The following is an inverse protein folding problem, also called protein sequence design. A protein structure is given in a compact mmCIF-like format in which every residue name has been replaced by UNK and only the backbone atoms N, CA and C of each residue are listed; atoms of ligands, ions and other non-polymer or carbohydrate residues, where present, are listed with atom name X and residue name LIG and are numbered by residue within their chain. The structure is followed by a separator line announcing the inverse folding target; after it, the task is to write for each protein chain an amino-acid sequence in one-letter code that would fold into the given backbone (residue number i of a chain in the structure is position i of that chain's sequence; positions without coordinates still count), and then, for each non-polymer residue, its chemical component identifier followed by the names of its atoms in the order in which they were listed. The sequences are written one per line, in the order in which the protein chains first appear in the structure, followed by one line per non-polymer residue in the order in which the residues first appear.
data_IF_703144956781
#
_entry.id   IF_703144956781
#
_cell.length_a   1.000
_cell.length_b   1.000
_cell.length_c   1.000
_cell.angle_alpha   90.00
_cell.angle_beta   90.00
_cell.angle_gamma   90.00
#
_symmetry.space_group_name_H-M   'P 1'
#
loop_
_entity.id
_entity.type
_entity.pdbx_description
1 polymer ?
#
# COMPACT_ATOMS: atom_id res chain seq x y z
N UNK A 1 20.14 -29.14 15.26
CA UNK A 1 20.03 -27.60 15.26
C UNK A 1 19.26 -27.21 14.42
N UNK A 2 17.46 -26.48 15.19
CA UNK A 2 16.87 -26.01 14.74
C UNK A 2 17.51 -24.45 14.12
N UNK A 3 17.66 -24.16 12.63
CA UNK A 3 17.84 -22.88 12.35
C UNK A 3 17.25 -21.73 13.17
N UNK A 4 17.47 -20.91 14.03
CA UNK A 4 16.71 -19.85 14.58
C UNK A 4 15.98 -19.17 13.76
N UNK A 5 14.48 -18.80 13.56
CA UNK A 5 13.69 -18.49 12.63
C UNK A 5 12.98 -16.85 13.57
N UNK A 6 13.80 -15.95 13.80
CA UNK A 6 13.67 -15.45 15.25
C UNK A 6 12.53 -14.31 14.66
N UNK A 7 12.38 -14.25 13.30
CA UNK A 7 10.99 -13.32 12.93
C UNK A 7 9.92 -14.14 12.74
N UNK A 8 9.75 -15.27 12.09
CA UNK A 8 8.74 -16.49 12.18
C UNK A 8 8.63 -16.51 10.58
N UNK A 9 9.68 -15.78 9.73
CA UNK A 9 9.08 -16.03 8.39
C UNK A 9 9.03 -17.37 8.10
N UNK A 10 9.76 -18.15 8.36
CA UNK A 10 9.77 -19.90 8.20
C UNK A 10 8.80 -20.38 8.44
N UNK A 11 8.30 -20.29 9.70
CA UNK A 11 6.92 -20.58 10.33
C UNK A 11 5.78 -20.13 9.16
N UNK A 12 5.52 -18.96 9.34
CA UNK A 12 4.39 -18.40 9.01
C UNK A 12 4.34 -18.85 7.55
N UNK A 13 5.42 -18.68 6.18
CA UNK A 13 5.24 -19.22 4.97
C UNK A 13 5.48 -20.59 4.49
N UNK A 14 5.50 -21.75 6.05
CA UNK A 14 5.17 -23.10 5.94
C UNK A 14 3.96 -23.34 6.14
N UNK A 15 3.28 -24.89 5.97
CA UNK A 15 2.25 -25.75 6.14
C UNK A 15 2.08 -25.78 7.31
N UNK A 16 3.13 -25.75 8.74
CA UNK A 16 3.03 -25.74 9.74
C UNK A 16 2.45 -24.88 10.44
N UNK A 17 1.98 -23.51 9.89
CA UNK A 17 1.30 -22.56 10.39
C UNK A 17 -0.46 -23.09 10.30
N UNK A 18 -0.44 -24.07 9.58
CA UNK A 18 -1.74 -24.51 9.99
C UNK A 18 -2.45 -25.21 11.33
N UNK A 19 -1.16 -26.13 12.12
CA UNK A 19 -1.72 -26.12 13.23
C UNK A 19 -1.83 -24.66 14.26
N UNK A 20 -1.78 -23.59 14.07
CA UNK A 20 -1.70 -22.23 14.75
C UNK A 20 -3.15 -21.78 14.38
N UNK A 21 -3.29 -21.98 12.80
CA UNK A 21 -4.91 -21.49 12.39
C UNK A 21 -5.81 -22.33 12.82
N UNK A 22 -5.54 -23.79 12.75
CA UNK A 22 -6.34 -24.60 13.64
C UNK A 22 -6.77 -24.52 14.99
N UNK A 23 -5.47 -23.92 15.99
CA UNK A 23 -5.68 -23.84 17.27
C UNK A 23 -6.66 -22.35 17.48
N UNK A 24 -6.70 -21.47 16.44
CA UNK A 24 -6.97 -19.92 16.66
C UNK A 24 -8.76 -20.10 15.97
N UNK A 25 -9.04 -20.79 15.28
CA UNK A 25 -10.22 -21.03 14.67
C UNK A 25 -10.84 -21.85 15.69
N UNK A 26 -10.16 -22.80 16.07
CA UNK A 26 -10.67 -23.66 17.43
C UNK A 26 -11.29 -23.16 18.81
N UNK A 27 -10.39 -22.42 19.00
CA UNK A 27 -10.84 -21.34 20.45
C UNK A 27 -11.73 -20.37 19.70
N UNK A 28 -12.46 -20.10 18.64
CA UNK A 28 -13.32 -19.00 18.60
C UNK A 28 -14.42 -19.94 18.59
N UNK A 29 -14.39 -21.29 18.08
CA UNK A 29 -15.59 -21.95 18.06
C UNK A 29 -15.96 -22.43 16.77
N UNK A 30 -15.10 -22.63 16.30
CA UNK A 30 -15.05 -23.27 14.72
C UNK A 30 -13.97 -23.97 14.14
N UNK A 31 -14.46 -24.84 13.00
CA UNK A 31 -13.62 -25.93 12.54
C UNK A 31 -13.02 -25.44 10.98
N UNK A 32 -12.22 -25.85 11.31
CA UNK A 32 -10.94 -24.86 10.00
C UNK A 32 -10.63 -26.31 8.64
N UNK A 33 -11.41 -25.71 7.91
CA UNK A 33 -11.42 -26.46 6.73
C UNK A 33 -10.43 -26.83 5.53
N UNK A 34 -10.05 -25.62 5.28
CA UNK A 34 -9.15 -24.87 4.05
C UNK A 34 -8.06 -23.59 4.15
N UNK A 35 -7.02 -23.72 4.14
CA UNK A 35 -6.09 -22.37 3.87
C UNK A 35 -5.30 -22.35 3.50
N UNK A 36 -5.05 -21.11 2.60
CA UNK A 36 -4.34 -20.73 1.58
C UNK A 36 -3.26 -19.47 2.03
N UNK A 37 -2.40 -19.23 1.70
CA UNK A 37 -1.47 -18.04 2.56
C UNK A 37 -1.81 -17.25 1.12
N UNK A 38 -2.32 -15.57 1.29
CA UNK A 38 -2.23 -14.79 0.37
C UNK A 38 -1.27 -13.84 0.73
N UNK A 39 -0.85 -13.42 2.01
CA UNK A 39 0.07 -11.94 1.24
C UNK A 39 1.16 -12.53 2.68
N UNK A 40 2.03 -12.08 2.33
CA UNK A 40 3.52 -11.81 3.28
C UNK A 40 3.90 -10.71 3.79
N UNK A 41 4.35 -10.17 4.77
CA UNK A 41 5.06 -8.75 4.89
C UNK A 41 6.09 -9.17 5.90
N UNK A 42 7.34 -9.90 5.40
CA UNK A 42 8.50 -10.07 6.20
C UNK A 42 9.82 -9.01 6.30
N UNK A 43 10.10 -8.47 7.66
CA UNK A 43 11.05 -8.20 8.03
C UNK A 43 11.85 -8.64 8.34
N UNK A 44 13.17 -9.14 7.63
CA UNK A 44 14.36 -10.32 8.07
C UNK A 44 14.53 -9.62 9.87
N UNK A 45 15.08 -10.88 10.49
CA UNK A 45 15.17 -10.53 11.70
C UNK A 45 14.56 -9.83 12.56
N UNK A 46 12.90 -9.50 12.68
CA UNK A 46 12.66 -8.50 13.35
C UNK A 46 11.01 -8.64 13.22
N UNK A 47 10.61 -8.98 11.90
CA UNK A 47 8.77 -9.47 12.36
C UNK A 47 8.16 -10.22 11.09
N UNK A 48 7.42 -10.96 10.92
CA UNK A 48 6.55 -11.04 9.98
C UNK A 48 5.43 -11.10 10.35
N UNK A 49 4.44 -10.51 9.71
CA UNK A 49 2.87 -10.68 9.57
C UNK A 49 2.21 -11.00 8.27
N UNK A 50 1.36 -12.29 8.12
CA UNK A 50 0.60 -13.15 7.19
C UNK A 50 -0.50 -12.67 7.08
N UNK A 51 -1.93 -12.90 5.65
CA UNK A 51 -2.56 -13.21 6.31
C UNK A 51 -2.93 -14.68 5.04
N UNK A 52 -3.74 -15.17 5.82
CA UNK A 52 -4.69 -16.82 4.72
C UNK A 52 -6.22 -16.12 4.53
N UNK A 53 -6.50 -16.66 3.10
CA UNK A 53 -7.54 -16.85 3.01
C UNK A 53 -8.08 -18.61 3.95
N UNK A 54 -9.66 -18.51 4.37
CA UNK A 54 -9.46 -19.83 5.18
C UNK A 54 -11.15 -20.35 5.18
N UNK A 55 -11.45 -21.48 4.66
CA UNK A 55 -12.83 -21.98 4.85
C UNK A 55 -13.06 -22.36 6.54
N UNK A 56 -14.16 -22.03 7.02
CA UNK A 56 -13.98 -22.08 8.08
C UNK A 56 -15.78 -22.31 8.62
N UNK A 57 -15.83 -23.77 9.36
CA UNK A 57 -16.98 -24.69 9.41
C UNK A 57 -17.56 -23.72 10.63
N UNK A 58 -18.66 -22.91 10.76
CA UNK A 58 -18.99 -22.58 12.06
C UNK A 58 -20.62 -23.42 12.63
N UNK A 59 -21.04 -23.05 13.99
CA UNK A 59 -22.52 -23.37 14.13
C UNK A 59 -23.29 -23.19 13.15
N UNK A 60 -23.48 -21.91 12.65
CA UNK A 60 -23.99 -21.15 11.43
C UNK A 60 -24.13 -21.77 10.19
N UNK A 61 -22.62 -22.06 9.77
CA UNK A 61 -22.90 -22.35 8.33
C UNK A 61 -21.09 -22.44 8.24
N UNK A 62 -20.48 -22.92 6.57
CA UNK A 62 -19.10 -22.25 6.26
C UNK A 62 -19.55 -20.98 5.87
N UNK A 63 -18.13 -20.45 6.09
CA UNK A 63 -17.99 -19.25 5.39
C UNK A 63 -16.22 -18.98 5.21
N UNK A 64 -16.02 -18.06 4.67
CA UNK A 64 -14.48 -17.84 3.98
C UNK A 64 -14.21 -16.85 5.10
N UNK A 65 -12.90 -16.94 5.58
CA UNK A 65 -12.84 -15.88 6.60
C UNK A 65 -11.17 -15.70 6.31
N UNK A 66 -10.87 -14.52 6.57
CA UNK A 66 -9.51 -14.07 6.32
C UNK A 66 -8.76 -13.79 8.22
N UNK A 67 -7.66 -14.67 8.18
CA UNK A 67 -6.61 -14.81 9.28
C UNK A 67 -5.58 -14.38 9.03
N UNK A 68 -5.19 -13.35 10.40
CA UNK A 68 -4.18 -12.58 10.57
C UNK A 68 -3.29 -13.20 11.40
N UNK A 69 -1.81 -13.70 10.82
CA UNK A 69 -0.70 -13.86 11.83
C UNK A 69 0.28 -13.23 11.91
N UNK A 70 0.73 -12.68 13.08
CA UNK A 70 2.31 -11.90 13.18
C UNK A 70 2.82 -12.60 14.07
N UNK A 71 4.69 -12.84 14.12
CA UNK A 71 5.54 -13.72 14.59
C UNK A 71 6.59 -12.24 14.95
N UNK A 72 7.17 -11.82 16.13
CA UNK A 72 8.00 -10.90 16.34
C UNK A 72 9.11 -11.09 16.94
N UNK A 73 10.29 -10.71 16.62
CA UNK A 73 11.92 -11.62 17.13
C UNK A 73 11.67 -10.37 18.83
N UNK A 74 10.95 -11.31 19.83
CA UNK A 74 11.43 -10.44 21.55
C UNK A 74 9.54 -10.59 21.60
N UNK A 75 8.54 -11.07 21.14
CA UNK A 75 7.69 -11.38 21.51
C UNK A 75 6.20 -10.53 21.00
N UNK A 76 5.01 -10.83 21.14
CA UNK A 76 3.82 -10.15 21.13
C UNK A 76 3.95 -8.67 21.30
N UNK A 77 3.20 -7.63 21.15
CA UNK A 77 3.04 -6.01 20.77
C UNK A 77 2.14 -6.05 22.21
N UNK A 78 1.79 -4.68 22.32
CA UNK A 78 1.12 -4.44 23.42
C UNK A 78 0.00 -4.53 22.64
N UNK A 79 -0.12 -4.18 22.02
CA UNK A 79 -1.56 -4.27 21.36
C UNK A 79 -1.95 -5.32 20.78
N UNK A 80 -1.84 -6.58 20.91
CA UNK A 80 -1.91 -7.56 20.62
C UNK A 80 -2.87 -8.29 21.63
N UNK A 81 -3.40 -7.74 22.52
CA UNK A 81 -4.54 -8.13 23.71
C UNK A 81 -5.61 -8.52 23.09
N UNK A 82 -6.07 -8.02 22.04
CA UNK A 82 -7.17 -8.37 21.19
C UNK A 82 -6.81 -9.30 20.16
N UNK A 83 -5.73 -10.17 20.33
CA UNK A 83 -5.45 -11.11 19.99
C UNK A 83 -5.33 -12.65 20.10
N UNK A 84 -5.25 -14.02 19.78
CA UNK A 84 -4.90 -14.97 19.92
C UNK A 84 -3.53 -15.08 20.55
N UNK A 85 -2.73 -15.55 21.84
CA UNK A 85 -1.61 -15.30 21.58
C UNK A 85 -1.08 -17.03 21.65
N UNK A 86 -0.44 -17.51 20.98
CA UNK A 86 0.11 -18.75 20.74
C UNK A 86 1.67 -18.87 20.97
N UNK A 87 1.88 -19.47 21.94
CA UNK A 87 3.18 -20.47 22.11
C UNK A 87 4.08 -21.18 21.29
N UNK A 88 5.32 -20.96 20.37
CA UNK A 88 5.76 -21.86 19.68
C UNK A 88 7.12 -21.74 20.14
N UNK A 89 7.73 -22.90 21.53
CA UNK A 89 8.39 -22.71 22.35
C UNK A 89 9.07 -21.79 22.71
N UNK A 90 10.32 -20.89 22.60
CA UNK A 90 10.13 -19.59 23.12
C UNK A 90 9.76 -18.22 22.37
N UNK A 91 8.81 -18.69 21.17
CA UNK A 91 8.46 -17.46 20.20
C UNK A 91 6.71 -17.70 20.89
N UNK A 92 6.36 -16.18 20.79
CA UNK A 92 4.83 -15.86 20.90
C UNK A 92 4.57 -15.24 19.21
N UNK A 93 3.02 -16.01 19.14
CA UNK A 93 2.32 -16.00 17.82
C UNK A 93 1.11 -15.00 17.82
N UNK A 94 0.97 -14.11 17.49
CA UNK A 94 -0.70 -13.38 17.77
C UNK A 94 -0.96 -13.90 16.51
N UNK A 95 -2.44 -14.19 16.60
CA UNK A 95 -3.25 -14.43 15.80
C UNK A 95 -4.70 -14.01 15.50
N UNK A 96 -5.45 -13.77 14.75
CA UNK A 96 -6.85 -12.68 14.66
C UNK A 96 -7.42 -13.02 13.67
N UNK A 97 -9.00 -13.17 13.66
CA UNK A 97 -9.89 -13.16 12.54
C UNK A 97 -10.67 -11.75 12.12
N UNK A 98 -10.46 -11.61 10.86
CA UNK A 98 -11.08 -10.38 10.57
C UNK A 98 -12.15 -9.77 10.98
N UNK A 99 -12.72 -8.95 11.47
CA UNK A 99 -12.18 -8.08 11.01
C UNK A 99 -11.71 -7.01 12.79
N UNK A 100 -11.14 -8.42 13.45
CA UNK A 100 -10.46 -8.18 14.66
C UNK A 100 -8.87 -7.63 14.94
N UNK A 101 -8.82 -6.70 13.85
CA UNK A 101 -7.24 -6.43 13.62
C UNK A 101 -6.77 -5.29 14.91
N UNK A 102 -5.66 -6.42 16.00
CA UNK A 102 -5.34 -5.88 17.01
C UNK A 102 -5.21 -4.11 16.87
N UNK A 103 -4.30 -3.29 15.69
CA UNK A 103 -4.14 -2.44 15.64
C UNK A 103 -4.73 -1.64 14.79
N UNK A 104 -5.98 -1.60 14.79
CA UNK A 104 -7.14 -1.16 13.66
C UNK A 104 -8.13 -1.42 14.56
N UNK A 105 -8.85 -0.44 15.49
CA UNK A 105 -9.56 -0.28 16.48
C UNK A 105 -11.06 -0.34 15.78
N UNK A 106 -11.02 0.77 15.12
CA UNK A 106 -12.11 1.06 13.93
C UNK A 106 -12.75 -0.16 12.56
N UNK A 107 -11.81 -0.99 12.20
CA UNK A 107 -12.23 -1.75 11.50
C UNK A 107 -12.82 -2.84 11.78
N UNK A 108 -13.49 -3.00 13.03
CA UNK A 108 -14.61 -4.16 13.47
C UNK A 108 -15.96 -3.38 13.67
N UNK A 109 -16.04 -1.56 13.28
CA UNK A 109 -17.00 -1.06 12.95
C UNK A 109 -17.24 -1.14 11.35
N UNK A 110 -15.76 -0.65 10.76
CA UNK A 110 -16.37 -0.38 9.22
C UNK A 110 -16.96 -1.50 7.95
N UNK A 111 -16.50 -3.04 8.98
CA UNK A 111 -16.83 -4.17 7.90
C UNK A 111 -18.12 -4.46 8.18
N UNK A 112 -18.96 -4.02 8.72
CA UNK A 112 -20.70 -4.55 9.07
C UNK A 112 -21.51 -3.58 8.46
N UNK A 113 -22.15 -4.05 7.55
CA UNK A 113 -23.23 -2.47 6.95
C UNK A 113 -24.06 -1.80 8.29
N UNK A 114 -24.41 -2.68 9.08
CA UNK A 114 -25.06 -1.73 10.11
C UNK A 114 -24.35 -1.13 11.28
N UNK A 115 -23.55 -1.22 11.28
CA UNK A 115 -22.38 -0.14 11.95
C UNK A 115 -22.00 0.99 11.07
N UNK A 116 -21.39 0.68 9.40
CA UNK A 116 -21.14 1.58 8.66
C UNK A 116 -22.63 2.59 8.32
N UNK A 117 -23.87 2.42 8.67
CA UNK A 117 -25.13 2.95 8.78
C UNK A 117 -25.21 4.21 9.70
N UNK A 118 -24.93 3.56 10.62
CA UNK A 118 -24.69 4.36 12.11
C UNK A 118 -23.95 5.48 12.33
N UNK A 119 -22.38 5.04 11.58
CA UNK A 119 -21.58 5.98 11.36
C UNK A 119 -21.68 6.92 10.29
N UNK A 120 -22.49 6.55 8.86
CA UNK A 120 -22.76 7.45 7.96
C UNK A 120 -24.26 8.62 8.66
N UNK A 121 -25.28 7.66 9.43
CA UNK A 121 -25.81 8.71 9.52
C UNK A 121 -25.76 9.82 10.89
N UNK A 122 -24.86 9.08 12.05
CA UNK A 122 -24.27 9.99 12.94
C UNK A 122 -23.62 11.06 12.50
N UNK A 123 -22.83 11.12 12.00
CA UNK A 123 -21.90 12.19 10.83
C UNK A 123 -22.65 12.82 9.80
N UNK A 124 -23.65 12.52 10.08
CA UNK A 124 -24.49 13.53 8.30
C UNK A 124 -23.88 12.99 6.91
N UNK A 125 -23.55 12.12 6.96
CA UNK A 125 -22.24 12.29 5.83
C UNK A 125 -22.87 12.22 4.30
N UNK A 126 -24.14 11.82 4.18
CA UNK A 126 -25.12 11.88 2.91
C UNK A 126 -26.02 13.13 3.20
N UNK A 127 -26.16 13.33 4.45
CA UNK A 127 -27.32 14.81 4.75
C UNK A 127 -28.58 14.12 5.26
N UNK A 128 -28.93 12.71 5.19
CA UNK A 128 -30.11 11.73 5.34
C UNK A 128 -29.60 10.49 6.03
N UNK A 129 -30.79 10.29 6.71
CA UNK A 129 -31.08 8.75 7.62
C UNK A 129 -30.25 7.60 6.10
N UNK A 130 -29.48 6.53 6.70
CA UNK A 130 -29.04 5.29 5.83
C UNK A 130 -29.37 3.91 6.79
N UNK A 131 -30.29 3.47 5.86
CA UNK A 131 -30.41 2.32 6.12
C UNK A 131 -29.65 0.72 6.01
N UNK A 132 -29.21 -0.06 6.92
CA UNK A 132 -28.34 -1.12 6.97
C UNK A 132 -28.46 -1.52 5.26
N UNK A 133 -29.16 -2.09 4.73
CA UNK A 133 -30.02 -2.46 3.51
C UNK A 133 -29.38 -1.99 2.70
N UNK A 134 -29.09 -0.56 2.48
CA UNK A 134 -29.03 0.31 1.39
C UNK A 134 -27.12 0.56 1.69
N UNK A 135 -26.44 0.08 2.32
CA UNK A 135 -24.87 -0.16 2.45
C UNK A 135 -24.32 -1.90 2.34
N UNK A 136 -23.38 -1.10 0.80
CA UNK A 136 -22.63 -2.36 0.30
C UNK A 136 -21.05 -2.12 0.69
N UNK A 137 -20.38 -2.98 1.53
CA UNK A 137 -19.29 -2.94 1.66
C UNK A 137 -18.46 -3.56 0.63
N UNK A 138 -17.46 -3.43 -0.03
CA UNK A 138 -16.26 -4.25 -0.82
C UNK A 138 -14.76 -3.44 -0.17
N UNK A 139 -14.26 -4.74 0.15
CA UNK A 139 -12.37 -4.87 1.10
C UNK A 139 -11.78 -4.07 -0.41
N UNK A 140 -11.31 -3.12 -0.57
CA UNK A 140 -10.38 -2.84 -1.68
C UNK A 140 -8.53 -2.94 -1.53
N UNK A 141 -8.18 -3.05 0.05
CA UNK A 141 -7.23 -3.09 0.68
C UNK A 141 -6.99 -3.37 1.98
N UNK A 142 -6.41 -4.39 2.56
CA UNK A 142 -6.45 -4.66 3.97
C UNK A 142 -4.67 -4.83 3.78
N UNK A 143 -3.85 -4.47 4.93
CA UNK A 143 -2.54 -4.64 4.88
C UNK A 143 -2.50 -4.79 6.86
N UNK A 144 -2.90 -5.84 7.16
CA UNK A 144 -2.42 -6.11 8.11
C UNK A 144 -2.03 -5.52 9.54
N UNK A 145 -2.75 -4.74 10.45
CA UNK A 145 -1.87 -3.89 11.73
C UNK A 145 -1.64 -2.68 10.92
N UNK A 146 -1.90 -2.20 9.87
CA UNK A 146 -1.37 -0.80 9.16
C UNK A 146 -2.42 -0.20 8.80
N UNK A 147 -3.69 -0.81 8.00
CA UNK A 147 -4.41 0.17 7.52
C UNK A 147 -5.27 -1.03 6.59
N UNK A 148 -7.13 -0.60 6.75
CA UNK A 148 -8.06 -1.18 6.13
C UNK A 148 -8.70 0.13 5.22
N UNK A 149 -9.09 0.09 4.06
CA UNK A 149 -9.59 0.71 2.99
C UNK A 149 -10.91 -0.49 2.51
N UNK A 150 -12.19 0.23 2.88
CA UNK A 150 -13.08 -0.11 2.07
C UNK A 150 -14.15 0.62 1.47
N UNK A 151 -14.69 0.86 -0.06
CA UNK A 151 -15.76 0.96 -0.98
C UNK A 151 -16.75 0.63 -0.05
N UNK A 152 -17.73 1.96 0.10
CA UNK A 152 -18.89 1.66 0.82
C UNK A 152 -19.88 2.76 -0.13
N UNK A 153 -20.54 2.19 -0.74
CA UNK A 153 -21.76 2.26 -1.66
C UNK A 153 -22.97 2.42 -0.98
N UNK A 154 -23.39 3.41 -1.15
CA UNK A 154 -25.08 3.43 -0.66
C UNK A 154 -26.00 4.01 -1.65
N UNK A 155 -26.66 3.09 -1.72
CA UNK A 155 -28.06 3.05 -2.78
C UNK A 155 -28.91 3.89 -2.30
N UNK A 156 -30.08 4.76 -2.99
CA UNK A 156 -30.78 5.60 -3.23
C UNK A 156 -32.23 4.75 -3.51
N UNK A 157 -33.37 4.95 -2.58
CA UNK A 157 -34.95 4.85 -3.41
C UNK A 157 -35.27 4.97 -4.38
N UNK A 158 -34.60 6.27 -4.67
CA UNK A 158 -34.95 6.71 -5.91
C UNK A 158 -34.45 6.40 -7.73
N UNK A 159 -34.11 4.96 -7.28
CA UNK A 159 -32.87 4.04 -8.28
C UNK A 159 -31.90 5.10 -9.06
N UNK A 160 -31.55 5.96 -8.26
CA UNK A 160 -30.13 6.50 -8.57
C UNK A 160 -29.00 5.86 -8.48
N UNK A 161 -28.11 6.30 -9.47
CA UNK A 161 -26.78 5.75 -9.09
C UNK A 161 -25.99 5.78 -7.59
N UNK A 162 -25.69 4.35 -7.04
CA UNK A 162 -24.87 4.68 -5.41
C UNK A 162 -24.10 5.73 -5.28
N UNK A 163 -24.40 6.43 -3.77
CA UNK A 163 -23.43 7.61 -3.74
C UNK A 163 -22.51 6.52 -3.35
N UNK A 164 -21.07 6.94 -3.43
CA UNK A 164 -19.79 5.68 -3.39
C UNK A 164 -19.17 6.88 -2.07
N UNK A 165 -18.66 6.52 -0.81
CA UNK A 165 -17.56 7.30 -0.33
C UNK A 165 -16.56 5.92 0.42
N UNK A 166 -15.39 6.07 0.53
CA UNK A 166 -14.64 5.31 1.02
C UNK A 166 -14.00 5.60 2.16
N UNK A 167 -14.12 4.20 3.20
CA UNK A 167 -13.67 4.41 4.93
C UNK A 167 -11.84 3.71 4.85
N UNK A 168 -11.56 4.53 5.15
CA UNK A 168 -10.29 4.06 5.88
C UNK A 168 -9.45 3.95 7.38
N UNK A 169 -9.73 3.00 7.36
CA UNK A 169 -8.98 3.05 8.90
C UNK A 169 -7.56 2.50 9.08
N UNK A 170 -7.19 3.16 10.23
CA UNK A 170 -5.72 3.53 10.26
C UNK A 170 -5.11 3.30 11.96
N UNK A 171 -4.33 2.99 12.14
CA UNK A 171 -3.65 2.86 13.67
C UNK A 171 -3.74 4.40 14.28
N UNK A 172 -4.36 4.40 15.44
CA UNK A 172 -4.37 5.67 16.45
C UNK A 172 -3.34 6.30 16.66
N UNK A 173 -2.37 5.98 16.14
CA UNK A 173 -0.81 6.70 16.06
C UNK A 173 -0.48 7.44 15.40
N UNK A 174 -1.16 7.25 14.12
CA UNK A 174 -0.99 8.03 12.64
C UNK A 174 -2.32 8.88 12.28
N UNK A 175 -3.47 8.50 13.12
CA UNK A 175 -4.54 8.44 12.49
C UNK A 175 -4.93 10.21 12.36
N UNK A 176 -4.42 11.22 13.19
CA UNK A 176 -4.29 12.28 13.24
C UNK A 176 -3.63 13.38 12.43
N UNK A 177 -2.02 13.00 12.13
CA UNK A 177 -1.46 13.31 11.27
C UNK A 177 -1.76 13.26 9.86
N UNK A 178 -2.62 11.94 9.45
CA UNK A 178 -2.88 11.74 8.10
C UNK A 178 -4.28 13.03 7.38
N UNK A 179 -5.31 13.22 8.73
CA UNK A 179 -6.57 13.77 8.82
C UNK A 179 -5.21 15.00 8.78
N UNK A 180 -4.60 15.80 8.94
CA UNK A 180 -4.21 16.73 9.05
C UNK A 180 -3.47 17.21 7.38
N UNK A 181 -2.64 15.59 7.06
CA UNK A 181 -2.53 16.24 5.66
C UNK A 181 -3.42 16.11 4.49
N UNK A 182 -4.76 15.61 4.90
CA UNK A 182 -5.76 16.01 4.00
C UNK A 182 -6.59 17.71 3.85
N UNK A 183 -6.42 18.10 5.37
CA UNK A 183 -7.19 19.51 5.15
C UNK A 183 -5.72 20.28 4.52
N UNK A 184 -4.37 20.07 5.07
CA UNK A 184 -3.22 21.20 4.21
C UNK A 184 -3.58 21.28 2.74
N UNK A 185 -3.93 20.02 1.79
CA UNK A 185 -3.69 20.04 0.80
C UNK A 185 -5.31 20.45 0.45
N UNK A 186 -6.10 20.18 0.88
CA UNK A 186 -7.23 20.36 0.69
C UNK A 186 -7.89 22.01 0.61
N UNK A 187 -7.10 22.88 1.66
CA UNK A 187 -7.09 24.02 2.03
C UNK A 187 -6.16 24.89 0.75
N UNK A 188 -5.35 24.13 0.15
CA UNK A 188 -4.64 24.74 -0.35
C UNK A 188 -5.17 24.76 -2.48
N UNK A 189 -6.15 23.90 -2.56
CA UNK A 189 -6.92 23.73 -3.73
C UNK A 189 -6.42 22.24 -4.48
N UNK A 190 -5.31 21.94 -3.58
CA UNK A 190 -4.78 20.60 -4.44
C UNK A 190 -6.19 19.34 -4.11
N UNK A 191 -6.34 18.82 -5.60
CA UNK A 191 -7.54 17.88 -5.44
C UNK A 191 -7.55 16.61 -4.97
N UNK A 192 -7.26 16.57 -3.47
CA UNK A 192 -7.03 14.93 -2.62
C UNK A 192 -8.50 15.23 -2.01
N UNK A 193 -8.89 13.29 -1.58
CA UNK A 193 -10.28 13.62 -1.58
C UNK A 193 -10.97 14.10 -0.09
N UNK A 194 -11.58 15.02 0.04
CA UNK A 194 -12.53 15.80 0.98
C UNK A 194 -12.78 14.44 2.00
N UNK A 195 -12.87 14.65 3.44
CA UNK A 195 -12.50 14.17 4.56
C UNK A 195 -14.16 14.30 4.99
N UNK A 196 -14.83 13.37 5.02
CA UNK A 196 -16.39 13.79 5.32
C UNK A 196 -16.66 13.55 6.40
N UNK A 197 -15.98 12.29 7.54
CA UNK A 197 -16.16 12.01 8.88
C UNK A 197 -14.81 11.83 9.25
N UNK A 198 -14.68 11.59 10.73
CA UNK A 198 -13.73 10.81 11.12
C UNK A 198 -14.04 10.67 12.82
N UNK A 199 -13.82 9.53 13.24
CA UNK A 199 -14.43 9.08 14.41
C UNK A 199 -13.02 8.63 15.65
N UNK A 200 -13.59 8.49 17.02
CA UNK A 200 -12.31 8.47 17.87
C UNK A 200 -11.69 6.98 17.44
N UNK A 201 -12.14 5.94 17.01
CA UNK A 201 -11.53 4.67 16.71
C UNK A 201 -10.41 4.97 15.55
N UNK A 202 -10.32 5.79 15.37
CA UNK A 202 -8.91 6.11 13.69
C UNK A 202 -9.94 6.01 12.62
N UNK A 203 -11.09 5.68 12.27
CA UNK A 203 -11.82 5.41 10.88
C UNK A 203 -12.18 6.99 10.46
N UNK A 204 -11.51 6.82 8.70
CA UNK A 204 -11.98 8.42 8.17
C UNK A 204 -13.11 8.11 7.31
N UNK A 205 -13.59 8.24 6.91
CA UNK A 205 -14.43 8.52 5.55
C UNK A 205 -14.23 9.40 4.63
N UNK A 206 -13.76 9.12 3.46
CA UNK A 206 -13.43 10.04 2.17
C UNK A 206 -14.71 10.22 1.49
N UNK A 207 -15.02 11.35 0.16
CA UNK A 207 -15.50 11.53 -0.53
C UNK A 207 -14.96 10.91 -1.88
N UNK A 208 -15.76 10.57 -2.73
CA UNK A 208 -14.94 9.30 -3.94
C UNK A 208 -14.74 10.57 -5.20
N UNK A 209 -13.21 10.51 -5.26
CA UNK A 209 -12.50 11.60 -6.36
C UNK A 209 -13.50 11.07 -7.86
N UNK A 210 -13.60 12.20 -8.27
CA UNK A 210 -13.99 12.20 -10.01
C UNK A 210 -13.17 11.46 -11.06
N UNK A 211 -13.16 11.07 -11.82
CA UNK A 211 -12.60 10.07 -12.68
C UNK A 211 -11.99 9.28 -12.68
N UNK A 212 -11.10 8.70 -12.99
CA UNK A 212 -10.33 7.15 -12.76
C UNK A 212 -8.86 7.14 -12.43
N UNK A 213 -8.61 5.93 -11.62
CA UNK A 213 -6.67 5.80 -11.72
C UNK A 213 -6.21 6.40 -12.88
N UNK A 214 -4.92 6.69 -13.52
CA UNK A 214 -3.98 6.79 -14.59
C UNK A 214 -3.66 5.48 -15.04
N UNK A 215 -3.48 4.64 -13.89
CA UNK A 215 -3.24 3.02 -13.57
C UNK A 215 -4.35 2.57 -14.91
N UNK A 216 -5.42 2.75 -14.88
CA UNK A 216 -6.15 2.36 -15.86
C UNK A 216 -5.89 3.31 -17.29
N UNK A 217 -5.84 4.44 -17.08
CA UNK A 217 -5.77 5.51 -18.16
C UNK A 217 -4.87 5.40 -19.62
N UNK A 218 -3.55 4.93 -18.76
CA UNK A 218 -1.99 4.58 -19.12
C UNK A 218 -2.33 3.96 -20.40
N UNK A 219 -3.29 2.81 -20.79
CA UNK A 219 -3.99 1.40 -21.70
C UNK A 219 -4.47 2.28 -22.69
N UNK A 220 -5.13 3.59 -22.61
CA UNK A 220 -5.96 4.29 -23.62
C UNK A 220 -5.37 4.56 -24.87
N UNK A 221 -5.89 5.12 -25.74
CA UNK A 221 -5.80 5.67 -27.40
C UNK A 221 -4.93 7.09 -27.27
N UNK A 222 -6.04 8.23 -26.39
CA UNK A 222 -4.80 8.87 -25.67
C UNK A 222 -4.63 9.38 -24.60
N UNK A 223 -3.41 10.23 -25.18
CA UNK A 223 -2.80 10.86 -23.52
C UNK A 223 -3.58 11.25 -22.45
N UNK A 224 -3.26 10.68 -21.40
CA UNK A 224 -4.21 10.74 -20.35
C UNK A 224 -4.37 11.80 -19.31
N UNK A 225 -3.00 12.59 -19.51
CA UNK A 225 -2.43 14.01 -18.83
C UNK A 225 -0.92 14.09 -19.60
N UNK A 226 -0.60 14.82 -19.66
CA UNK A 226 0.72 15.55 -20.05
C UNK A 226 1.80 15.37 -18.58
N UNK A 227 3.07 15.24 -18.88
CA UNK A 227 3.88 15.40 -18.11
C UNK A 227 4.12 16.84 -17.25
N UNK A 228 3.95 18.16 -17.93
CA UNK A 228 3.86 19.33 -17.24
C UNK A 228 2.69 19.37 -16.01
N UNK A 229 1.35 18.80 -16.48
CA UNK A 229 0.60 18.50 -15.12
C UNK A 229 0.55 17.75 -14.34
N UNK A 230 1.73 16.44 -14.32
CA UNK A 230 1.98 16.16 -12.90
C UNK A 230 3.19 17.45 -12.52
N UNK A 231 3.58 17.63 -13.35
CA UNK A 231 4.75 18.74 -12.32
C UNK A 231 4.16 19.42 -11.20
N UNK A 232 3.06 20.08 -12.81
CA UNK A 232 1.89 21.28 -11.70
C UNK A 232 1.02 20.58 -10.86
N UNK A 233 1.15 19.44 -10.56
CA UNK A 233 -0.16 18.99 -9.58
C UNK A 233 0.76 19.23 -8.32
N UNK A 234 2.34 18.33 -8.79
CA UNK A 234 3.16 18.12 -7.33
C UNK A 234 4.02 19.79 -6.62
N UNK A 235 4.21 20.73 -7.81
CA UNK A 235 4.09 22.12 -7.42
C UNK A 235 2.86 23.20 -6.74
N UNK A 236 1.95 22.56 -7.34
CA UNK A 236 0.85 22.81 -6.23
C UNK A 236 0.61 22.38 -4.85
N UNK A 237 0.96 21.55 -4.04
CA UNK A 237 1.40 21.05 -2.93
C UNK A 237 2.01 22.47 -2.10
N UNK A 238 1.21 23.03 -1.21
CA UNK A 238 1.55 24.24 -0.49
C UNK A 238 3.39 23.72 0.30
N UNK A 239 3.48 25.34 0.97
CA UNK A 239 4.75 25.05 1.54
C UNK A 239 4.92 24.06 3.01
N UNK A 240 3.68 24.47 3.34
CA UNK A 240 3.25 23.50 5.42
C UNK A 240 3.60 22.19 5.18
N UNK A 241 3.42 21.75 3.91
CA UNK A 241 3.89 20.44 3.49
C UNK A 241 5.13 20.25 4.12
N UNK A 242 5.84 20.56 4.18
CA UNK A 242 7.63 20.77 4.01
C UNK A 242 8.02 21.00 5.49
N UNK A 243 6.78 21.40 5.94
CA UNK A 243 7.04 21.67 7.99
C UNK A 243 6.46 19.98 8.63
N UNK A 244 5.73 18.89 7.79
CA UNK A 244 5.15 17.90 8.26
C UNK A 244 6.46 17.22 8.75
N UNK A 245 6.40 15.81 9.48
CA UNK A 245 7.27 14.89 9.76
C UNK A 245 7.89 14.15 8.26
N UNK A 246 9.42 14.19 8.59
CA UNK A 246 10.21 13.58 7.66
C UNK A 246 9.95 12.19 7.23
N UNK A 247 9.90 11.61 6.03
CA UNK A 247 9.86 10.46 5.99
C UNK A 247 11.09 10.12 4.90
N UNK A 248 12.12 9.40 5.49
CA UNK A 248 13.35 8.46 4.53
C UNK A 248 12.69 8.22 3.55
N UNK A 249 13.45 8.86 2.22
CA UNK A 249 12.59 8.52 0.67
C UNK A 249 13.12 6.64 0.37
N UNK A 250 12.14 6.36 -0.46
CA UNK A 250 12.44 5.41 -0.80
C UNK A 250 14.01 4.81 -1.18
N UNK A 251 14.60 5.58 -1.81
CA UNK A 251 16.37 5.42 -2.18
C UNK A 251 16.79 4.87 -1.23
N UNK A 252 16.98 5.67 0.20
CA UNK A 252 17.44 5.49 1.75
C UNK A 252 17.42 4.27 2.13
N UNK A 253 15.78 3.61 1.69
CA UNK A 253 15.80 2.09 2.28
C UNK A 253 16.35 0.98 1.00
N UNK A 254 17.14 1.24 0.06
CA UNK A 254 17.40 0.50 -1.26
C UNK A 254 18.06 -0.83 -0.37
N UNK A 255 19.56 -0.85 0.51
CA UNK A 255 20.02 -1.72 1.04
C UNK A 255 18.88 -3.02 1.97
N UNK A 256 18.21 -2.22 2.73
CA UNK A 256 17.20 -3.40 3.26
C UNK A 256 15.96 -3.59 2.21
N UNK A 257 15.40 -3.38 1.04
CA UNK A 257 14.89 -4.03 0.05
C UNK A 257 15.37 -4.72 -0.80
N UNK A 258 16.88 -4.47 -0.72
CA UNK A 258 17.96 -5.31 -1.33
C UNK A 258 17.81 -7.07 -0.89
N UNK A 259 17.86 -6.69 0.65
CA UNK A 259 18.53 -7.99 1.51
C UNK A 259 17.15 -9.11 1.67
N UNK A 260 15.75 -7.97 1.88
CA UNK A 260 14.76 -8.55 1.46
C UNK A 260 14.10 -9.42 0.21
N UNK A 261 14.51 -8.98 -1.13
CA UNK A 261 14.51 -9.96 -2.48
C UNK A 261 15.98 -11.03 -2.01
N UNK A 262 17.26 -10.57 -1.57
CA UNK A 262 17.84 -11.43 -2.01
C UNK A 262 17.07 -12.97 -1.01
N UNK A 263 16.70 -12.50 0.01
CA UNK A 263 15.90 -13.61 0.80
C UNK A 263 15.08 -14.55 0.45
N UNK A 264 14.20 -14.07 -0.71
CA UNK A 264 13.12 -14.84 -1.66
C UNK A 264 14.19 -15.29 -2.68
N UNK A 265 15.16 -14.45 -3.32
CA UNK A 265 15.79 -14.86 -4.74
C UNK A 265 17.16 -14.64 -4.88
N UNK A 266 18.33 -16.05 -3.97
CA UNK A 266 19.56 -15.73 -3.37
C UNK A 266 20.16 -15.62 -4.36
N UNK A 267 19.97 -16.51 -5.66
CA UNK A 267 20.69 -15.82 -7.24
C UNK A 267 20.54 -14.74 -7.59
N UNK A 268 20.25 -13.36 -7.14
CA UNK A 268 19.71 -12.15 -7.57
C UNK A 268 21.21 -11.55 -7.10
N UNK A 269 21.61 -12.01 -5.47
CA UNK A 269 22.50 -11.23 -5.00
C UNK A 269 23.81 -10.04 -5.67
N UNK A 270 24.62 -11.05 -5.68
CA UNK A 270 25.67 -9.93 -6.54
C UNK A 270 25.34 -9.21 -7.49
N UNK A 271 24.28 -9.18 -8.14
CA UNK A 271 23.54 -7.90 -8.97
C UNK A 271 23.33 -6.78 -7.85
N UNK A 272 22.38 -7.13 -6.70
CA UNK A 272 21.41 -6.37 -6.09
C UNK A 272 22.68 -5.67 -5.28
N UNK A 273 23.78 -6.34 -4.78
CA UNK A 273 24.85 -5.77 -4.38
C UNK A 273 25.30 -4.78 -4.97
N UNK A 274 26.00 -4.83 -6.36
CA UNK A 274 26.61 -4.01 -7.57
C UNK A 274 25.58 -2.77 -7.41
N UNK A 275 24.14 -3.02 -7.90
CA UNK A 275 22.74 -2.33 -8.04
C UNK A 275 22.69 -0.91 -6.77
N UNK A 276 23.08 -1.86 -5.61
CA UNK A 276 23.07 -0.95 -4.56
C UNK A 276 24.01 0.40 -4.18
N UNK A 277 24.91 -0.60 -4.99
CA UNK A 277 26.42 -0.26 -4.82
C UNK A 277 26.54 1.32 -5.47
N UNK A 278 25.75 1.09 -6.82
CA UNK A 278 25.69 2.51 -7.91
C UNK A 278 24.97 3.56 -7.01
N UNK A 279 23.91 2.91 -6.58
CA UNK A 279 22.41 3.45 -5.98
C UNK A 279 23.18 5.00 -4.94
N UNK A 280 23.69 3.74 -4.17
CA UNK A 280 24.31 4.71 -2.68
C UNK A 280 25.00 5.58 -2.92
N UNK A 281 26.06 5.57 -4.17
CA UNK A 281 27.51 6.03 -4.29
C UNK A 281 27.00 7.18 -5.26
N UNK A 282 26.29 6.76 -6.35
CA UNK A 282 25.84 8.32 -6.96
C UNK A 282 24.80 8.84 -6.64
N UNK A 283 24.17 8.99 -5.32
CA UNK A 283 23.38 9.59 -4.34
C UNK A 283 23.91 10.24 -3.19
N UNK A 284 25.10 9.82 -2.92
CA UNK A 284 26.02 10.09 -1.33
C UNK A 284 25.79 11.93 -1.29
N UNK A 285 26.00 12.13 -2.18
CA UNK A 285 26.38 14.12 -2.24
C UNK A 285 25.00 14.94 -2.51
N UNK A 286 23.94 14.08 -2.77
CA UNK A 286 22.26 14.43 -2.72
C UNK A 286 22.11 15.11 -1.25
N UNK A 287 21.78 15.97 -0.91
CA UNK A 287 21.28 16.62 0.26
C UNK A 287 19.80 16.31 0.00
N UNK A 288 19.58 16.34 1.00
CA UNK A 288 18.19 16.56 1.53
C UNK A 288 17.48 17.25 1.66
N UNK A 289 15.91 17.06 0.61
CA UNK A 289 15.28 17.87 -0.03
C UNK A 289 14.47 18.47 1.29
N UNK A 290 13.64 19.48 1.10
CA UNK A 290 12.52 20.34 2.07
C UNK A 290 11.94 21.15 0.78
N UNK A 291 11.62 20.04 -0.26
CA UNK A 291 10.24 20.24 -0.74
C UNK A 291 9.36 19.83 -0.44
N UNK A 292 7.97 20.64 -0.91
CA UNK A 292 6.60 19.61 -0.49
C UNK A 292 6.43 18.51 -1.26
N UNK A 293 6.35 16.92 -1.12
CA UNK A 293 6.30 16.10 -1.73
C UNK A 293 5.40 15.31 -1.33
N UNK A 294 4.68 14.02 -2.44
CA UNK A 294 3.15 13.36 -1.91
C UNK A 294 3.97 11.70 -1.60
N UNK A 295 5.58 11.47 -1.43
CA UNK A 295 5.96 10.32 -0.71
C UNK A 295 6.04 9.15 -1.17
N UNK A 296 4.55 8.83 -2.08
CA UNK A 296 4.15 7.69 -2.70
C UNK A 296 3.67 7.79 -4.23
N UNK A 297 4.21 8.73 -5.01
CA UNK A 297 3.33 8.86 -6.14
C UNK A 297 3.66 8.60 -7.20
N UNK A 298 2.52 7.72 -7.48
CA UNK A 298 2.25 7.06 -8.68
C UNK A 298 1.08 6.64 -9.35
N UNK A 299 1.00 5.76 -10.27
CA UNK A 299 -0.55 5.93 -11.37
C UNK A 299 -1.48 5.60 -10.94
N UNK A 300 -1.35 5.21 -9.73
CA UNK A 300 -2.61 4.03 -9.00
C UNK A 300 -3.04 5.39 -8.22
N UNK A 301 -2.55 6.69 -7.72
CA UNK A 301 -2.65 7.60 -6.86
C UNK A 301 -3.21 9.10 -7.46
N UNK A 302 -2.73 8.52 -9.39
CA UNK A 302 -3.32 10.05 -9.69
C UNK A 302 -5.04 9.37 -10.10
N UNK A 303 -5.57 10.55 -10.36
CA UNK A 303 -6.83 10.80 -10.99
C UNK A 303 -6.92 11.30 -12.03
N UNK A 304 -7.75 11.11 -13.61
CA UNK A 304 -7.51 11.41 -14.59
C UNK A 304 -9.36 11.72 -14.93
N UNK A 305 -9.50 12.70 -16.06
CA UNK A 305 -10.86 12.69 -16.40
C UNK A 305 -10.76 13.92 -17.76
N UNK A 306 -10.61 13.33 -18.62
CA UNK A 306 -11.14 14.42 -20.52
C UNK A 306 -9.64 15.31 -20.26
N UNK A 307 -8.64 14.00 -20.79
CA UNK A 307 -6.88 14.18 -20.59
C UNK A 307 -6.42 15.19 -19.29
N UNK A 308 -6.78 15.49 -18.45
CA UNK A 308 -6.60 16.21 -17.23
C UNK A 308 -6.38 15.47 -15.60
N UNK A 309 -5.43 15.74 -14.94
CA UNK A 309 -6.02 15.15 -13.65
C UNK A 309 -6.84 15.91 -13.15
N UNK A 310 -7.59 15.32 -12.55
CA UNK A 310 -8.81 15.65 -11.20
C UNK A 310 -8.71 15.14 -10.10
N UNK A 311 -7.40 14.30 -9.44
CA UNK A 311 -7.19 14.01 -7.99
C UNK A 311 -6.05 13.35 -8.00
N UNK A 312 -5.74 13.37 -6.47
CA UNK A 312 -4.46 12.30 -5.97
C UNK A 312 -5.11 12.04 -4.83
N UNK A 313 -4.47 10.46 -4.55
CA UNK A 313 -5.40 9.69 -3.53
C UNK A 313 -4.09 9.47 -2.63
N UNK A 314 -4.01 8.80 -1.70
CA UNK A 314 -3.04 8.37 -0.37
C UNK A 314 -2.46 9.11 -0.34
N UNK A 315 -2.54 10.43 0.46
CA UNK A 315 -1.78 11.51 1.04
C UNK A 315 -1.12 11.37 2.22
N UNK A 316 -1.03 9.85 3.03
CA UNK A 316 -0.48 9.87 4.19
C UNK A 316 0.75 9.98 4.03
N UNK A 317 1.46 9.54 3.17
CA UNK A 317 3.05 9.72 3.05
C UNK A 317 3.47 11.37 3.14
N UNK A 318 2.63 12.37 2.60
CA UNK A 318 2.80 13.40 2.18
C UNK A 318 3.52 14.75 3.17
N UNK A 319 5.17 15.03 2.70
CA UNK A 319 5.84 15.60 3.52
C UNK A 319 6.88 16.20 3.25
N UNK A 320 7.89 16.52 3.96
CA UNK A 320 9.31 17.08 2.83
C UNK A 320 10.22 16.07 2.49
N UNK A 321 10.31 16.40 1.01
CA UNK A 321 11.48 15.60 0.35
C UNK A 321 12.28 16.24 -0.62
N UNK A 322 12.47 15.62 -2.04
CA UNK A 322 12.57 16.17 -3.02
C UNK A 322 11.69 15.93 -3.88
N UNK A 323 11.86 16.74 -5.03
CA UNK A 323 10.88 16.51 -6.41
C UNK A 323 10.95 14.97 -7.45
N UNK A 324 12.80 14.75 -6.76
CA UNK A 324 13.04 13.57 -7.88
C UNK A 324 12.63 12.43 -7.24
N UNK A 325 11.88 12.21 -6.18
CA UNK A 325 11.34 10.71 -5.19
C UNK A 325 10.32 10.92 -5.73
N UNK A 326 9.02 11.39 -5.98
CA UNK A 326 8.04 11.68 -6.44
C UNK A 326 7.56 11.10 -8.29
N UNK A 327 8.52 11.58 -8.97
CA UNK A 327 8.87 11.79 -10.14
C UNK A 327 9.46 10.11 -10.34
N UNK A 328 10.60 10.05 -9.87
CA UNK A 328 11.25 8.91 -9.66
C UNK A 328 9.86 7.50 -9.11
N UNK A 329 9.25 7.60 -8.04
CA UNK A 329 8.21 6.88 -7.90
C UNK A 329 7.52 6.42 -9.27
N UNK A 330 6.87 7.65 -9.66
CA UNK A 330 6.32 6.80 -11.06
C UNK A 330 6.66 6.23 -11.68
N UNK A 331 8.23 6.80 -12.25
CA UNK A 331 8.77 6.24 -13.37
C UNK A 331 9.09 4.84 -12.97
N UNK A 332 9.03 4.18 -11.63
CA UNK A 332 9.20 3.00 -11.05
C UNK A 332 8.08 2.29 -11.53
N UNK A 333 7.08 2.94 -10.98
CA UNK A 333 5.84 1.63 -11.16
C UNK A 333 5.71 1.46 -12.35
N UNK A 334 5.53 2.89 -13.33
CA UNK A 334 5.29 2.45 -15.05
C UNK A 334 6.05 1.47 -15.41
N UNK A 335 7.24 1.38 -15.30
CA UNK A 335 8.39 0.63 -15.37
C UNK A 335 8.31 -0.88 -15.28
N UNK A 336 7.65 -1.23 -14.06
CA UNK A 336 6.72 -2.29 -13.58
C UNK A 336 5.48 -2.82 -13.36
N UNK A 337 4.91 -2.29 -14.16
CA UNK A 337 3.78 -2.76 -14.57
C UNK A 337 3.48 -4.06 -14.91
N UNK A 338 2.89 -5.13 -14.90
CA UNK A 338 2.81 -6.72 -14.73
C UNK A 338 1.59 -6.88 -15.84
N UNK A 339 1.74 -8.11 -16.56
CA UNK A 339 0.73 -8.98 -17.37
C UNK A 339 0.11 -8.10 -18.37
N UNK A 340 0.94 -7.15 -18.88
CA UNK A 340 0.94 -5.98 -20.24
C UNK A 340 0.19 -6.98 -21.17
N UNK A 341 -0.32 -6.64 -22.36
CA UNK A 341 -0.62 -6.82 -23.71
C UNK A 341 0.59 -6.32 -24.42
N UNK A 342 1.36 -6.70 -25.62
CA UNK A 342 2.58 -6.02 -25.98
C UNK A 342 1.97 -4.39 -26.78
N UNK A 343 1.08 -4.66 -27.08
CA UNK A 343 0.12 -2.79 -27.32
C UNK A 343 0.00 -2.38 -26.13
N UNK A 344 0.05 -2.81 -24.93
CA UNK A 344 0.03 -1.71 -23.77
C UNK A 344 1.52 -1.66 -23.28
N UNK A 345 1.88 -2.62 -23.37
CA UNK A 345 3.96 -2.30 -23.11
C UNK A 345 4.17 -1.22 -24.44
N UNK A 346 4.13 -1.13 -25.26
CA UNK A 346 4.32 -0.57 -26.15
C UNK A 346 3.59 0.66 -25.87
N UNK A 347 2.46 1.14 -25.27
CA UNK A 347 1.74 2.19 -24.93
C UNK A 347 2.87 2.98 -23.97
N UNK A 348 2.76 2.45 -22.84
CA UNK A 348 3.16 2.57 -21.78
C UNK A 348 4.69 3.27 -21.63
N UNK A 349 5.97 2.33 -22.33
CA UNK A 349 7.13 2.67 -22.75
C UNK A 349 7.07 3.64 -23.99
N UNK A 350 6.10 3.98 -24.74
CA UNK A 350 5.90 6.19 -25.28
C UNK A 350 5.73 6.80 -24.10
N UNK A 351 4.80 6.85 -23.38
CA UNK A 351 4.37 7.44 -22.34
C UNK A 351 6.07 7.87 -21.51
N UNK A 352 6.57 7.09 -21.10
CA UNK A 352 7.55 6.87 -20.30
C UNK A 352 8.76 8.21 -21.05
N UNK A 353 8.85 7.52 -22.33
CA UNK A 353 9.36 8.61 -23.57
C UNK A 353 9.51 9.77 -23.66
N UNK A 354 8.05 9.77 -24.05
CA UNK A 354 7.52 11.64 -23.48
C UNK A 354 7.70 12.31 -22.40
N UNK A 355 7.10 11.67 -21.47
CA UNK A 355 7.24 12.67 -20.26
C UNK A 355 8.82 12.45 -19.14
N UNK A 356 10.11 11.64 -19.86
CA UNK A 356 11.32 11.57 -19.16
C UNK A 356 11.82 12.83 -19.80
N UNK A 357 12.05 13.39 -20.69
CA UNK A 357 12.40 14.56 -20.77
C UNK A 357 12.27 15.57 -20.52
N UNK A 358 10.78 15.80 -20.18
CA UNK A 358 10.05 16.55 -19.41
C UNK A 358 10.52 16.67 -18.23
N UNK A 359 10.44 16.00 -17.12
CA UNK A 359 11.30 15.63 -16.16
C UNK A 359 12.31 16.18 -15.41
N UNK A 360 13.29 15.41 -16.40
CA UNK A 360 14.66 16.40 -16.77
C UNK A 360 14.70 17.73 -16.88
N UNK A 361 13.95 17.89 -17.38
CA UNK A 361 13.97 19.34 -17.06
C UNK A 361 13.82 20.19 -15.72
N UNK A 362 13.45 18.99 -14.81
CA UNK A 362 12.60 19.93 -14.04
C UNK A 362 13.54 19.26 -12.10
N UNK A 363 14.43 18.18 -11.86
CA UNK A 363 15.13 17.39 -11.83
C UNK A 363 16.22 17.03 -12.28
N UNK A 364 17.82 16.67 -11.73
CA UNK A 364 18.52 16.22 -12.20
C UNK A 364 18.45 14.85 -12.99
N UNK A 365 18.81 14.22 -13.86
CA UNK A 365 18.48 13.32 -14.59
C UNK A 365 19.19 11.99 -14.09
N UNK A 366 20.57 12.18 -13.62
CA UNK A 366 21.14 11.25 -12.52
C UNK A 366 20.56 10.90 -11.47
N UNK A 367 19.93 11.68 -10.47
CA UNK A 367 19.08 11.66 -9.43
C UNK A 367 17.83 10.99 -10.08
N UNK A 368 17.47 11.14 -10.73
CA UNK A 368 16.29 10.82 -11.21
C UNK A 368 15.99 9.26 -11.26
N UNK A 369 16.93 9.23 -12.09
CA UNK A 369 17.17 7.53 -12.69
C UNK A 369 17.79 6.79 -11.31
N UNK A 370 18.89 6.97 -10.71
CA UNK A 370 18.95 5.96 -9.71
C UNK A 370 18.14 6.02 -8.68
N UNK A 371 17.06 7.10 -8.41
CA UNK A 371 16.18 6.57 -7.45
C UNK A 371 15.09 5.91 -7.72
N UNK A 372 14.67 5.95 -9.32
CA UNK A 372 13.65 5.11 -9.79
C UNK A 372 14.03 3.74 -9.70
N UNK A 373 15.34 3.75 -9.74
CA UNK A 373 16.07 2.40 -9.67
C UNK A 373 16.14 1.76 -8.10
N UNK A 374 16.45 2.44 -7.66
CA UNK A 374 15.83 2.17 -5.96
C UNK A 374 14.63 1.88 -5.48
N UNK A 375 13.78 2.76 -5.84
CA UNK A 375 12.25 2.48 -6.02
C UNK A 375 11.62 1.09 -6.39
N UNK A 376 12.43 0.64 -7.52
CA UNK A 376 12.07 -0.75 -8.43
C UNK A 376 12.07 -2.07 -7.66
N UNK A 377 13.72 -1.66 -6.81
CA UNK A 377 14.23 -2.46 -5.94
C UNK A 377 13.26 -2.81 -4.82
N UNK A 378 12.32 -1.96 -4.35
CA UNK A 378 11.65 -1.93 -3.39
C UNK A 378 10.26 -2.63 -3.36
N UNK A 379 9.83 -2.17 -4.78
CA UNK A 379 9.06 -2.85 -5.71
C UNK A 379 8.90 -4.85 -5.86
N UNK A 380 10.14 -4.75 -6.42
CA UNK A 380 10.47 -6.24 -6.65
C UNK A 380 10.72 -7.49 -5.45
N UNK A 381 9.90 -6.66 -4.22
CA UNK A 381 9.32 -7.49 -3.34
C UNK A 381 8.11 -7.66 -3.42
N UNK A 382 7.52 -6.77 -4.21
CA UNK A 382 5.85 -7.58 -4.37
C UNK A 382 5.25 -8.62 -4.71
N UNK A 383 5.95 -9.43 -5.77
CA UNK A 383 5.44 -10.36 -6.34
C UNK A 383 5.70 -11.53 -5.18
N UNK A 384 6.61 -11.72 -4.41
CA UNK A 384 6.74 -12.44 -3.24
C UNK A 384 6.20 -12.21 -2.30
N UNK A 385 5.79 -11.25 -2.10
CA UNK A 385 4.47 -10.52 -0.85
C UNK A 385 3.07 -10.86 -1.20
N UNK A 386 3.13 -11.22 -2.63
CA UNK A 386 1.85 -11.26 -3.22
C UNK A 386 1.21 -12.76 -3.47
N UNK A 387 2.48 -13.52 -2.88
CA UNK A 387 1.99 -15.14 -3.19
C UNK A 387 1.34 -15.20 -4.67
N UNK A 388 2.16 -14.31 -5.72
CA UNK A 388 1.81 -14.27 -6.95
C UNK A 388 2.11 -15.50 -8.18
N UNK A 389 1.35 -16.27 -8.82
CA UNK A 389 2.19 -17.12 -10.05
C UNK A 389 3.08 -16.52 -10.89
N UNK A 390 4.39 -17.33 -10.80
CA UNK A 390 5.34 -17.04 -11.46
C UNK A 390 6.62 -15.63 -10.78
N UNK A 391 5.92 -15.52 -9.35
CA UNK A 391 6.77 -14.31 -8.45
C UNK A 391 8.38 -14.45 -8.51
N UNK A 392 9.23 -15.29 -8.73
CA UNK A 392 10.45 -15.32 -8.89
C UNK A 392 10.86 -14.67 -10.52
N UNK A 393 10.21 -15.02 -11.35
CA UNK A 393 10.36 -14.44 -12.68
C UNK A 393 10.13 -13.03 -12.72
N UNK A 394 9.04 -12.35 -12.17
CA UNK A 394 8.89 -10.99 -12.15
C UNK A 394 9.69 -10.22 -11.15
N UNK A 395 10.00 -10.71 -10.19
CA UNK A 395 11.27 -10.48 -9.11
C UNK A 395 12.49 -10.29 -10.42
N UNK A 396 12.83 -11.38 -10.73
CA UNK A 396 14.01 -10.97 -11.98
C UNK A 396 13.89 -9.68 -13.06
N UNK A 397 12.66 -9.99 -13.22
CA UNK A 397 12.26 -8.57 -14.31
C UNK A 397 12.19 -7.22 -13.59
N UNK A 398 11.80 -7.37 -12.75
CA UNK A 398 11.72 -5.86 -11.68
C UNK A 398 13.88 -5.42 -11.81
N UNK A 399 14.00 -6.57 -11.31
CA UNK A 399 16.02 -6.07 -10.92
C UNK A 399 16.27 -5.49 -12.60
N UNK A 400 15.94 -6.38 -13.62
CA UNK A 400 16.69 -6.24 -14.98
C UNK A 400 16.27 -4.28 -15.42
N UNK A 401 15.14 -4.26 -14.87
CA UNK A 401 14.73 -2.77 -15.28
C UNK A 401 15.61 -1.57 -14.10
N UNK A 402 15.60 -2.13 -13.14
CA UNK A 402 16.28 -1.30 -12.50
C UNK A 402 18.14 -0.80 -12.82
N UNK A 403 18.50 -2.61 -13.46
CA UNK A 403 19.84 -2.56 -14.10
C UNK A 403 19.94 -0.96 -15.66
N UNK A 404 18.63 -1.65 -15.74
CA UNK A 404 18.25 -0.79 -17.23
C UNK A 404 18.71 1.12 -16.93
N UNK A 405 18.41 1.31 -15.97
CA UNK A 405 18.19 2.54 -15.33
C UNK A 405 19.21 3.20 -14.99
N UNK A 406 20.02 2.30 -14.40
CA UNK A 406 21.54 2.86 -13.40
C UNK A 406 22.62 2.59 -14.66
N UNK A 407 22.53 1.85 -15.45
CA UNK A 407 23.44 1.75 -16.55
C UNK A 407 23.44 3.17 -17.94
N UNK A 408 22.38 3.59 -17.48
CA UNK A 408 21.83 5.30 -18.49
C UNK A 408 22.70 5.90 -17.53
N UNK A 409 23.29 5.75 -16.64
CA UNK A 409 23.74 6.94 -15.75
C UNK A 409 25.28 6.73 -15.11
N UNK A 410 25.74 5.29 -15.33
CA UNK A 410 27.23 5.17 -14.85
C UNK A 410 28.24 5.02 -16.34
#
# INVERSE_FOLDING_TARGET
MTTADPDGSQLLTSPEVGELLTAAVTHAGGTLLSWTLDHVDAHPQQSTTATYSASVRWPYGERDELLGVSARAGGPAQSDSLAEIFADGDREVAVWIYPHDPDLPGLSRAAYAERMAEILTEHHVLGRPVAAADVRLRMIGYRPRRRAVLRVDVSDASGAQPTTVYCKVLRERVFGDVVRRHELLLAAGVPAPEVAATTSDALMLLRNLPGRPLASAVFDAHEPCTAEQIIHLLDAMPGSVAQLERRPPWSDAVEHYARMVVAAVPRAGDKLAWLTEQITTGLRAVQLGNEPTHGDFHEGQIHVADGRIVGVLDVDTVGPGRRADDLACLIAHLSTIQRMSPSQEARVHRLIRAWVPVFDTRVDPTELRLRAAAVIISLATGPFRGQEPDWEWETLRMIASAEALVRQVS
#
